data_IF_471696047694
#
_entry.id   IF_471696047694
#
_cell.length_a   1.000
_cell.length_b   1.000
_cell.length_c   1.000
_cell.angle_alpha   90.00
_cell.angle_beta   90.00
_cell.angle_gamma   90.00
#
_symmetry.space_group_name_H-M   'P 1'
#
loop_
_entity.id
_entity.type
_entity.pdbx_description
1 polymer ?
#
# COMPACT_ATOMS: atom_id res chain seq x y z
N UNK A 1 17.63 17.69 -3.26
CA UNK A 1 16.50 17.21 -3.87
C UNK A 1 16.29 16.07 -5.41
N UNK A 2 15.64 14.77 -4.98
CA UNK A 2 15.97 13.67 -6.10
C UNK A 2 15.21 14.56 -7.57
N UNK A 3 15.33 14.48 -8.56
CA UNK A 3 14.87 15.22 -9.93
C UNK A 3 13.50 14.26 -9.98
N UNK A 4 12.52 14.86 -10.56
CA UNK A 4 11.10 14.07 -11.09
C UNK A 4 11.34 13.15 -11.76
N UNK A 5 12.68 13.80 -13.05
CA UNK A 5 12.39 13.18 -14.63
C UNK A 5 13.53 11.65 -13.84
N UNK A 6 14.39 11.83 -12.98
CA UNK A 6 14.92 10.70 -12.63
C UNK A 6 14.36 9.71 -12.09
N UNK A 7 13.05 9.94 -11.36
CA UNK A 7 12.26 8.89 -10.20
C UNK A 7 11.82 8.19 -11.56
N UNK A 8 10.95 9.00 -12.36
CA UNK A 8 9.73 8.52 -13.40
C UNK A 8 10.71 7.58 -14.15
N UNK A 9 12.15 7.41 -14.84
CA UNK A 9 13.13 6.34 -15.13
C UNK A 9 13.79 5.29 -14.71
N UNK A 10 13.84 5.71 -13.16
CA UNK A 10 13.43 4.43 -12.24
C UNK A 10 12.71 3.66 -12.49
N UNK A 11 11.23 4.36 -11.84
CA UNK A 11 10.10 3.85 -12.31
C UNK A 11 9.87 3.10 -13.29
N UNK A 12 10.41 3.47 -14.49
CA UNK A 12 9.99 2.50 -15.95
C UNK A 12 11.61 1.68 -15.58
N UNK A 13 12.38 1.26 -15.34
CA UNK A 13 13.04 0.41 -15.33
C UNK A 13 13.06 -1.00 -14.73
N UNK A 14 12.00 -0.89 -13.64
CA UNK A 14 11.88 -1.67 -12.61
C UNK A 14 10.52 -1.65 -12.53
N UNK A 15 9.82 -1.54 -13.96
CA UNK A 15 8.57 -2.18 -14.31
C UNK A 15 7.71 -1.55 -13.63
N UNK A 16 7.61 -0.14 -13.31
CA UNK A 16 6.40 0.69 -13.44
C UNK A 16 6.26 1.17 -11.69
N UNK A 17 7.09 0.08 -10.66
CA UNK A 17 6.98 -0.04 -9.33
C UNK A 17 7.38 0.91 -9.32
N UNK A 18 7.63 1.70 -7.77
CA UNK A 18 7.73 3.02 -7.04
C UNK A 18 8.70 2.24 -5.72
N UNK A 19 9.71 3.09 -6.06
CA UNK A 19 10.94 2.78 -5.05
C UNK A 19 10.41 3.27 -3.41
N UNK A 20 11.06 2.49 -2.34
CA UNK A 20 10.79 2.81 -1.00
C UNK A 20 11.01 4.34 -0.51
N UNK A 21 12.05 4.93 -1.42
CA UNK A 21 12.80 5.99 -1.91
C UNK A 21 11.66 6.95 -1.57
N UNK A 22 11.05 6.80 -3.60
CA UNK A 22 9.99 7.37 -3.86
C UNK A 22 9.08 7.66 -2.98
N UNK A 23 7.76 6.25 -2.51
CA UNK A 23 7.08 6.20 -1.71
C UNK A 23 7.41 7.20 -0.08
N UNK A 24 8.50 7.05 0.37
CA UNK A 24 8.90 7.68 1.65
C UNK A 24 8.63 9.47 0.87
N UNK A 25 9.13 9.82 -0.32
CA UNK A 25 8.98 11.25 -0.73
C UNK A 25 7.99 11.24 -0.75
N UNK A 26 6.69 10.74 -1.35
CA UNK A 26 4.97 11.07 -0.89
C UNK A 26 4.51 11.30 0.60
N UNK A 27 5.45 10.62 1.53
CA UNK A 27 4.64 10.65 3.18
C UNK A 27 4.79 9.38 3.52
N UNK A 28 4.89 8.57 2.68
CA UNK A 28 4.63 6.68 3.20
C UNK A 28 5.42 6.62 4.14
N UNK A 29 4.95 6.16 5.62
CA UNK A 29 6.03 5.50 6.39
C UNK A 29 6.65 4.07 5.95
N UNK A 30 7.40 3.63 5.47
CA UNK A 30 8.05 2.48 5.56
C UNK A 30 9.11 1.82 6.29
N UNK A 31 9.00 0.88 7.20
CA UNK A 31 10.25 0.82 7.60
C UNK A 31 11.86 0.11 6.66
N UNK A 32 12.62 -0.92 7.41
CA UNK A 32 13.77 -1.26 6.93
C UNK A 32 13.39 -2.89 5.89
N UNK A 33 13.83 -3.08 5.14
CA UNK A 33 13.62 -4.35 4.34
C UNK A 33 12.76 -4.36 3.84
N UNK A 34 12.19 -3.91 3.02
CA UNK A 34 10.54 -3.74 2.18
C UNK A 34 11.22 -4.38 0.60
N UNK A 35 9.85 -5.41 0.20
CA UNK A 35 10.07 -5.55 -1.19
C UNK A 35 8.92 -4.36 -1.70
N UNK A 36 9.15 -3.40 -2.15
CA UNK A 36 7.94 -3.29 -2.56
C UNK A 36 7.60 -3.38 -4.65
N UNK A 37 6.53 -4.13 -4.59
CA UNK A 37 6.49 -4.66 -6.13
C UNK A 37 5.00 -3.39 -7.36
N UNK A 38 4.94 -2.92 -6.55
CA UNK A 38 3.58 -1.81 -7.42
C UNK A 38 3.33 -0.83 -7.61
N UNK A 39 2.86 -0.58 -8.67
CA UNK A 39 2.61 0.89 -9.10
C UNK A 39 0.99 1.41 -8.56
N UNK A 40 0.22 0.56 -7.47
CA UNK A 40 -0.71 1.24 -7.47
C UNK A 40 -1.17 1.49 -5.69
N UNK A 41 -0.35 2.64 -5.38
CA UNK A 41 0.11 3.06 -4.25
C UNK A 41 -0.72 3.89 -4.12
N UNK A 42 -1.49 4.66 -3.51
CA UNK A 42 -2.24 5.70 -3.02
C UNK A 42 -1.30 6.99 -2.90
N UNK A 43 -0.43 7.22 -3.71
CA UNK A 43 0.43 8.09 -3.01
C UNK A 43 0.22 9.48 -2.94
N UNK A 44 -1.17 10.00 -3.11
CA UNK A 44 -1.54 11.18 -2.74
C UNK A 44 -2.03 11.51 -2.05
N UNK A 45 -2.71 10.36 -1.11
CA UNK A 45 -2.72 10.06 0.32
C UNK A 45 -1.33 9.53 0.95
N UNK A 46 -0.33 9.86 0.62
CA UNK A 46 1.00 8.65 1.27
C UNK A 46 1.33 9.05 2.46
N UNK A 47 0.70 9.99 3.20
CA UNK A 47 0.83 10.04 4.71
C UNK A 47 0.11 9.77 5.08
N UNK A 48 -0.99 8.66 4.92
CA UNK A 48 -2.15 7.92 5.57
C UNK A 48 -1.38 6.42 5.36
N UNK A 49 -0.74 6.05 4.67
CA UNK A 49 0.05 4.75 4.56
C UNK A 49 1.46 4.54 5.76
N UNK A 50 1.59 3.39 6.14
CA UNK A 50 2.16 3.07 7.15
C UNK A 50 2.38 1.49 6.47
N UNK A 51 3.80 1.28 6.79
CA UNK A 51 4.45 0.04 6.44
C UNK A 51 5.80 0.12 7.11
N UNK A 52 5.13 -1.32 7.97
CA UNK A 52 6.63 -2.16 9.28
C UNK A 52 7.68 -2.40 8.18
N UNK A 53 8.80 -3.43 9.16
CA UNK A 53 9.80 -3.71 8.62
C UNK A 53 9.41 -4.78 7.72
N UNK A 54 10.17 -5.57 6.85
CA UNK A 54 10.38 -6.77 6.29
C UNK A 54 9.24 -6.96 5.50
N UNK A 55 8.16 -6.41 5.19
CA UNK A 55 6.81 -5.73 4.31
C UNK A 55 7.31 -6.67 3.10
N UNK A 56 6.70 -7.30 2.16
CA UNK A 56 6.32 -7.31 1.07
C UNK A 56 5.23 -7.40 0.07
N UNK A 57 5.01 -6.39 -0.24
CA UNK A 57 3.83 -6.17 -1.07
C UNK A 57 4.01 -6.07 -2.95
N UNK A 58 3.37 -7.41 -3.36
CA UNK A 58 3.51 -8.20 -4.86
C UNK A 58 2.46 -6.86 -5.48
N UNK A 59 2.50 -6.81 -6.86
CA UNK A 59 1.82 -5.93 -7.47
C UNK A 59 0.18 -5.71 -6.99
N UNK A 60 0.07 -5.72 -5.75
CA UNK A 60 -1.36 -5.21 -4.75
C UNK A 60 -1.60 -3.55 -5.39
N UNK A 61 -2.89 -3.28 -4.97
CA UNK A 61 -3.41 -1.85 -4.38
C UNK A 61 -3.69 -1.57 -3.28
N UNK A 62 -3.05 -0.30 -3.23
CA UNK A 62 -3.19 0.27 -1.28
C UNK A 62 -4.03 1.48 -1.75
N UNK A 63 -5.24 1.30 -1.03
CA UNK A 63 -6.39 2.54 -1.06
C UNK A 63 -6.22 3.01 0.08
N UNK A 64 -6.07 4.56 -0.02
CA UNK A 64 -5.78 5.25 1.38
C UNK A 64 -7.28 6.51 1.29
N UNK A 65 -7.91 6.66 -0.09
CA UNK A 65 -8.98 6.51 -0.25
C UNK A 65 -10.22 6.33 -1.29
N UNK A 66 -11.35 6.61 -0.82
CA UNK A 66 -12.44 5.83 -1.60
C UNK A 66 -13.79 7.40 -2.06
N UNK A 67 -13.60 7.78 -3.51
CA UNK A 67 -14.42 8.25 -3.88
C UNK A 67 -15.95 7.83 -4.93
N UNK A 68 -16.37 7.00 -3.90
CA UNK A 68 -17.49 5.87 -4.26
C UNK A 68 -18.53 7.08 -3.75
N UNK A 69 -18.55 7.88 -2.51
CA UNK A 69 -19.60 8.31 -2.04
C UNK A 69 -19.82 9.91 -2.36
N UNK A 70 -18.59 10.46 -3.11
CA UNK A 70 -18.30 11.76 -3.73
C UNK A 70 -19.84 12.05 -4.26
N UNK A 71 -20.22 11.39 -5.61
CA UNK A 71 -21.22 11.87 -6.38
C UNK A 71 -22.51 12.08 -5.61
N UNK A 72 -23.09 11.65 -4.16
CA UNK A 72 -23.77 11.19 -3.50
C UNK A 72 -24.21 12.33 -2.14
N UNK A 73 -23.17 12.04 -2.15
CA UNK A 73 -22.32 12.70 -0.56
C UNK A 73 -21.54 14.13 -0.71
N UNK A 74 -21.05 14.18 -1.63
CA UNK A 74 -20.21 15.42 -2.19
C UNK A 74 -18.68 15.08 -1.57
N UNK A 75 -18.32 14.11 -0.51
CA UNK A 75 -17.17 14.00 -0.13
C UNK A 75 -16.89 12.60 -0.48
N UNK A 76 -15.01 12.19 0.00
CA UNK A 76 -14.66 11.33 -0.45
C UNK A 76 -14.26 10.82 1.00
N UNK A 77 -14.19 9.67 0.93
CA UNK A 77 -13.81 8.81 2.61
C UNK A 77 -12.29 8.97 2.45
N UNK A 78 -11.75 9.06 3.14
CA UNK A 78 -10.14 8.69 3.50
C UNK A 78 -9.67 8.18 5.00
N UNK A 79 -8.19 6.83 4.64
CA UNK A 79 -8.45 6.04 5.83
C UNK A 79 -6.86 5.94 6.01
N UNK A 80 -6.47 5.61 7.02
CA UNK A 80 -5.09 5.34 7.62
C UNK A 80 -5.26 3.62 6.93
N UNK A 81 -4.09 3.01 6.44
CA UNK A 81 -3.75 2.13 5.84
C UNK A 81 -2.78 1.62 6.88
N UNK A 82 -2.57 0.53 7.47
CA UNK A 82 -1.57 -0.09 8.68
C UNK A 82 -0.75 -1.79 7.97
N UNK A 83 -0.14 -1.70 7.96
CA UNK A 83 0.41 -2.74 7.47
C UNK A 83 2.05 -2.93 8.19
N UNK A 84 1.37 -4.01 9.24
CA UNK A 84 2.70 -4.56 10.27
C UNK A 84 3.89 -5.13 9.75
N UNK A 85 4.70 -5.18 10.78
CA UNK A 85 6.19 -6.08 10.53
C UNK A 85 5.89 -7.90 9.76
N UNK A 86 6.62 -7.62 8.59
CA UNK A 86 6.91 -9.59 8.31
C UNK A 86 5.44 -9.70 7.72
N UNK A 87 4.74 -9.22 7.28
CA UNK A 87 3.61 -9.24 6.36
C UNK A 87 3.63 -9.24 5.07
N UNK A 88 2.99 -10.21 4.24
CA UNK A 88 3.32 -10.30 2.86
C UNK A 88 1.71 -10.07 2.40
N UNK A 89 1.67 -9.45 1.14
CA UNK A 89 0.54 -8.80 0.68
C UNK A 89 0.83 -9.60 -1.27
N UNK A 90 -0.34 -10.09 -1.16
CA UNK A 90 -0.15 -10.74 -2.49
C UNK A 90 -0.80 -9.90 -3.46
N UNK A 91 -0.27 -10.20 -5.17
CA UNK A 91 -0.27 -9.75 -6.28
C UNK A 91 -1.94 -9.85 -6.62
N UNK A 92 -1.88 -8.54 -7.05
CA UNK A 92 -3.38 -8.30 -7.11
C UNK A 92 -4.58 -8.24 -5.80
N UNK A 93 -3.89 -8.46 -4.83
CA UNK A 93 -4.69 -7.77 -3.85
C UNK A 93 -5.63 -6.65 -3.34
N UNK A 94 -6.37 -5.90 -2.87
CA UNK A 94 -6.67 -4.67 -2.95
C UNK A 94 -7.19 -4.55 -1.34
N UNK A 95 -6.29 -3.46 -0.89
CA UNK A 95 -6.27 -3.12 0.80
C UNK A 95 -6.91 -1.76 0.66
N UNK A 96 -8.51 -1.84 1.27
CA UNK A 96 -9.29 -0.63 1.23
C UNK A 96 -8.82 0.07 2.33
N UNK A 97 -9.13 1.52 2.53
CA UNK A 97 -9.06 2.59 3.43
C UNK A 97 -9.84 2.12 4.44
N UNK A 98 -8.96 2.87 5.67
CA UNK A 98 -8.88 2.22 6.76
C UNK A 98 -8.54 1.14 7.78
N UNK A 99 -7.94 0.08 7.00
CA UNK A 99 -7.92 -1.58 6.75
C UNK A 99 -6.13 -1.19 7.61
N UNK A 100 -6.04 -2.12 8.68
CA UNK A 100 -4.96 -1.96 9.60
C UNK A 100 -4.89 -3.83 9.47
N UNK A 101 -2.93 -4.06 9.31
CA UNK A 101 -3.06 -5.31 8.61
C UNK A 101 -2.35 -5.93 9.68
N UNK A 102 -2.43 -6.88 10.48
CA UNK A 102 -1.57 -6.96 11.78
C UNK A 102 -0.02 -7.40 11.05
N UNK A 103 0.74 -8.51 12.39
CA UNK A 103 1.82 -8.85 11.95
C UNK A 103 1.84 -10.56 11.98
N UNK A 104 3.03 -10.29 10.34
CA UNK A 104 3.01 -12.12 10.51
C UNK A 104 1.77 -12.11 9.60
N UNK A 105 0.85 -11.52 8.93
CA UNK A 105 -0.01 -11.86 8.24
C UNK A 105 0.31 -12.30 6.34
N UNK A 106 -0.25 -12.86 6.35
CA UNK A 106 -0.42 -13.50 4.95
C UNK A 106 -1.94 -12.67 4.04
N UNK A 107 -1.52 -11.97 3.29
CA UNK A 107 -2.99 -11.67 2.33
C UNK A 107 -2.54 -12.36 0.83
N UNK A 108 -3.41 -13.37 0.33
CA UNK A 108 -3.46 -14.20 -0.59
C UNK A 108 -4.05 -13.32 -1.50
N UNK A 109 -2.95 -13.52 -2.82
CA UNK A 109 -3.50 -12.96 -4.74
C UNK A 109 -5.15 -12.89 -4.49
N UNK A 110 -5.13 -11.74 -5.26
CA UNK A 110 -6.71 -11.22 -5.46
C UNK A 110 -7.72 -11.19 -4.43
N UNK A 111 -7.00 -11.16 -2.99
CA UNK A 111 -7.92 -10.78 -1.91
C UNK A 111 -8.57 -9.31 -2.30
N UNK A 112 -9.31 -9.24 -1.46
CA UNK A 112 -10.41 -7.62 -1.38
C UNK A 112 -10.01 -7.51 0.54
N UNK A 113 -9.30 -6.57 1.27
CA UNK A 113 -9.41 -6.73 2.69
C UNK A 113 -10.19 -5.36 2.67
N UNK A 114 -11.13 -5.57 3.44
CA UNK A 114 -12.23 -4.10 3.98
C UNK A 114 -12.73 -4.44 5.29
N UNK A 115 -11.61 -4.88 6.24
CA UNK A 115 -11.74 -5.36 7.91
C UNK A 115 -10.12 -5.46 8.33
N UNK A 116 -10.01 -4.77 9.54
CA UNK A 116 -8.60 -5.34 9.89
C UNK A 116 -8.11 -6.71 9.93
N UNK A 117 -7.27 -6.92 9.90
CA UNK A 117 -6.39 -8.38 10.06
C UNK A 117 -5.68 -8.35 11.00
N UNK A 118 -6.24 -9.28 11.86
CA UNK A 118 -4.94 -9.83 13.48
C UNK A 118 -3.88 -10.22 12.93
N UNK A 119 -3.36 -10.34 13.91
CA UNK A 119 -2.13 -10.58 13.85
C UNK A 119 -1.95 -12.50 13.72
N UNK A 120 -0.82 -13.02 12.75
CA UNK A 120 -0.30 -14.64 12.58
C UNK A 120 -1.93 -14.77 11.82
N UNK A 121 -2.28 -14.23 10.87
CA UNK A 121 -3.41 -14.50 10.09
C UNK A 121 -2.97 -15.07 8.50
N UNK A 122 -3.97 -15.75 8.06
CA UNK A 122 -3.50 -15.99 6.68
C UNK A 122 -5.21 -15.81 5.92
N UNK A 123 -5.19 -14.47 4.89
CA UNK A 123 -6.36 -13.97 4.06
C UNK A 123 -6.28 -14.53 3.28
N UNK A 124 -7.54 -15.43 2.42
CA UNK A 124 -7.45 -15.66 0.99
C UNK A 124 -9.12 -14.93 0.47
N UNK A 125 -9.09 -14.68 -0.66
CA UNK A 125 -10.13 -13.92 -1.36
C UNK A 125 -11.36 -14.65 -1.51
#
# INVERSE_FOLDING_TARGET
>A
MKNIVIKKLLRKIHGGAYSVEELRSYGVHIGDNCYIGTKHIDVEHGFLISIGNNVTISSARILAHDASTKRYLGYSKVGKVVIEDNSFIGAEAIILPGVHIGKNVIVGAGAVVTKNIPDNSVVVG
#
